data_IF_648112693061
#
_entry.id   IF_648112693061
#
_cell.length_a   1.000
_cell.length_b   1.000
_cell.length_c   1.000
_cell.angle_alpha   90.00
_cell.angle_beta   90.00
_cell.angle_gamma   90.00
#
_symmetry.space_group_name_H-M   'P 1'
#
loop_
_entity.id
_entity.type
_entity.pdbx_description
1 polymer ?
#
# COMPACT_ATOMS: atom_id res chain seq x y z
N UNK A 1 -5.61 -6.39 -15.01
CA UNK A 1 -6.16 -5.52 -14.04
C UNK A 1 -5.69 -4.04 -14.59
N UNK A 2 -6.79 -3.15 -14.12
CA UNK A 2 -6.70 -1.99 -14.30
C UNK A 2 -5.69 -1.59 -13.91
N UNK A 3 -4.62 -0.23 -15.13
CA UNK A 3 -3.44 0.05 -14.20
C UNK A 3 -3.97 1.55 -14.35
N UNK A 4 -3.35 1.70 -13.33
CA UNK A 4 -3.71 3.06 -12.14
C UNK A 4 -2.13 3.86 -11.90
N UNK A 5 -2.67 5.09 -12.32
CA UNK A 5 -0.93 5.91 -12.13
C UNK A 5 -1.21 6.91 -10.95
N UNK A 6 -0.19 7.42 -10.07
CA UNK A 6 -0.13 8.19 -9.15
C UNK A 6 0.04 9.47 -10.21
N UNK A 7 -0.33 10.69 -9.67
CA UNK A 7 -0.18 12.04 -10.43
C UNK A 7 0.05 12.72 -9.65
N UNK A 8 1.62 14.04 -9.43
CA UNK A 8 1.36 14.55 -8.40
C UNK A 8 1.36 16.22 -9.90
N UNK A 9 1.19 16.89 -9.50
CA UNK A 9 0.69 18.44 -10.68
C UNK A 9 1.53 19.44 -9.36
N UNK A 10 2.60 20.40 -9.78
CA UNK A 10 2.65 21.77 -9.00
C UNK A 10 2.18 22.55 -10.31
N UNK A 11 2.04 23.57 -9.62
CA UNK A 11 1.75 24.85 -10.16
C UNK A 11 1.63 25.95 -9.00
N UNK A 12 2.58 26.81 -9.74
CA UNK A 12 3.09 28.67 -8.80
C UNK A 12 3.13 27.98 -7.13
N UNK A 13 3.98 26.96 -7.12
CA UNK A 13 4.31 26.89 -6.00
C UNK A 13 2.69 25.49 -4.73
N UNK A 14 1.74 25.59 -5.28
CA UNK A 14 0.54 24.82 -4.92
C UNK A 14 1.26 23.23 -5.52
N UNK A 15 1.06 22.31 -4.47
CA UNK A 15 0.77 21.14 -4.55
C UNK A 15 -0.63 20.16 -4.71
N UNK A 16 -1.03 19.53 -5.97
CA UNK A 16 -1.83 18.23 -6.02
C UNK A 16 -1.22 16.99 -6.60
N UNK A 17 -2.15 16.23 -5.14
CA UNK A 17 -2.34 14.97 -5.82
C UNK A 17 -3.23 14.12 -6.14
N UNK A 18 -2.94 13.01 -6.92
CA UNK A 18 -4.30 12.19 -7.32
C UNK A 18 -3.93 11.02 -8.08
N UNK A 19 -4.46 10.01 -7.66
CA UNK A 19 -4.32 8.53 -8.44
C UNK A 19 -5.21 8.52 -9.69
N UNK A 20 -4.92 7.90 -10.84
CA UNK A 20 -5.85 8.34 -11.60
C UNK A 20 -5.95 6.85 -12.65
N UNK A 21 -7.01 6.34 -13.73
CA UNK A 21 -6.83 5.09 -14.40
C UNK A 21 -6.40 5.31 -15.37
N UNK A 22 -5.76 4.30 -16.04
CA UNK A 22 -5.55 4.75 -17.52
C UNK A 22 -5.96 4.02 -18.64
N UNK A 23 -6.09 4.90 -19.35
CA UNK A 23 -5.31 6.18 -20.02
C UNK A 23 -5.61 7.21 -19.31
N UNK A 24 -4.79 8.19 -19.14
CA UNK A 24 -5.02 9.45 -17.59
C UNK A 24 -5.20 10.29 -19.02
N UNK A 25 -5.53 11.44 -19.49
CA UNK A 25 -5.54 12.61 -20.31
C UNK A 25 -5.84 13.50 -19.32
N UNK A 26 -4.93 14.44 -20.12
CA UNK A 26 -4.47 15.62 -19.26
C UNK A 26 -4.56 16.69 -20.64
N UNK A 27 -5.87 17.93 -20.19
CA UNK A 27 -5.94 19.13 -21.01
C UNK A 27 -7.36 19.91 -20.73
N UNK A 28 -7.47 21.19 -21.49
CA UNK A 28 -8.79 22.02 -20.91
C UNK A 28 -9.88 21.11 -21.04
N UNK A 29 -10.23 20.42 -21.97
CA UNK A 29 -11.15 19.43 -22.48
C UNK A 29 -11.95 19.24 -20.78
N UNK A 30 -13.57 18.96 -20.94
CA UNK A 30 -14.26 18.99 -19.47
C UNK A 30 -14.10 16.93 -20.12
N UNK A 31 -13.61 16.90 -20.97
CA UNK A 31 -13.59 14.97 -20.03
C UNK A 31 -12.18 14.24 -20.24
N UNK A 32 -11.35 15.60 -19.49
CA UNK A 32 -10.10 14.86 -18.98
C UNK A 32 -10.10 14.07 -18.01
N UNK A 33 -9.17 13.71 -17.07
CA UNK A 33 -8.97 13.47 -15.89
C UNK A 33 -8.18 13.98 -14.42
N UNK A 34 -7.48 14.90 -15.72
CA UNK A 34 -7.20 15.60 -15.10
C UNK A 34 -7.13 17.45 -15.64
N UNK A 35 -8.05 18.10 -15.54
CA UNK A 35 -7.86 19.42 -16.45
C UNK A 35 -7.37 20.54 -15.82
N UNK A 36 -6.90 21.43 -16.57
CA UNK A 36 -5.93 22.98 -16.73
C UNK A 36 -6.26 23.50 -17.39
N UNK A 37 -5.83 25.03 -17.77
CA UNK A 37 -6.21 26.02 -18.26
C UNK A 37 -7.84 26.16 -18.22
N UNK A 38 -8.48 26.64 -17.17
CA UNK A 38 -9.81 27.02 -16.59
C UNK A 38 -10.68 28.23 -17.41
N UNK A 39 -9.52 28.81 -18.04
CA UNK A 39 -10.24 30.23 -18.55
C UNK A 39 -10.59 30.07 -19.66
N UNK A 40 -11.53 30.68 -19.72
CA UNK A 40 -12.23 30.46 -21.02
C UNK A 40 -12.15 30.82 -22.65
N UNK A 41 -10.65 31.51 -22.01
CA UNK A 41 -10.04 31.45 -23.23
C UNK A 41 -8.84 31.10 -23.33
N UNK A 42 -7.86 30.64 -22.57
CA UNK A 42 -7.07 30.05 -22.12
C UNK A 42 -6.50 28.82 -23.84
N UNK A 43 -6.23 29.01 -24.83
CA UNK A 43 -5.46 28.61 -26.10
C UNK A 43 -4.91 27.82 -25.91
N UNK A 44 -3.68 28.32 -24.81
CA UNK A 44 -2.42 27.61 -24.99
C UNK A 44 -2.33 26.49 -24.51
N UNK A 45 -3.74 25.72 -24.22
CA UNK A 45 -3.75 24.11 -23.71
C UNK A 45 -4.55 23.76 -24.59
N UNK A 46 -4.42 22.61 -25.58
CA UNK A 46 -5.12 22.17 -26.40
C UNK A 46 -6.29 21.31 -25.34
N UNK A 47 -7.45 20.81 -26.27
CA UNK A 47 -8.68 20.62 -25.01
C UNK A 47 -8.13 18.87 -24.80
N UNK A 48 -7.15 17.99 -25.54
CA UNK A 48 -6.74 17.14 -25.13
C UNK A 48 -5.56 17.49 -25.42
N UNK A 49 -4.23 17.92 -24.51
CA UNK A 49 -2.99 18.43 -24.59
C UNK A 49 -2.09 16.78 -24.51
N UNK A 50 -2.15 16.01 -23.53
CA UNK A 50 -1.20 14.92 -22.92
C UNK A 50 -2.15 13.44 -23.23
N UNK A 51 -2.08 12.68 -23.01
CA UNK A 51 -2.25 10.90 -23.21
C UNK A 51 -1.12 10.46 -22.40
N UNK A 52 -1.34 9.40 -21.06
CA UNK A 52 -0.79 8.86 -20.24
C UNK A 52 -1.04 7.64 -20.96
N UNK A 53 -0.94 6.36 -21.09
CA UNK A 53 -0.84 5.16 -21.95
C UNK A 53 0.10 4.35 -21.46
N UNK A 54 -0.70 3.22 -21.45
CA UNK A 54 0.40 1.58 -21.27
C UNK A 54 -0.07 1.16 -22.19
N UNK A 55 1.57 0.94 -22.97
CA UNK A 55 1.36 0.47 -24.36
C UNK A 55 2.94 -1.40 -24.06
N UNK A 56 2.46 -2.50 -24.66
CA UNK A 56 3.57 -3.56 -24.60
C UNK A 56 4.36 -3.64 -23.17
N UNK A 57 2.89 -3.00 -21.89
CA UNK A 57 3.31 -3.60 -20.72
C UNK A 57 4.01 -2.02 -20.19
N UNK A 58 4.95 -1.70 -20.52
CA UNK A 58 5.19 -0.12 -20.32
C UNK A 58 4.49 1.23 -20.77
N UNK A 59 4.88 2.20 -19.62
CA UNK A 59 4.01 3.77 -19.64
C UNK A 59 4.80 4.09 -21.17
N UNK A 60 3.46 5.05 -21.57
CA UNK A 60 4.48 5.79 -22.50
C UNK A 60 3.16 7.07 -22.28
N UNK A 61 4.31 8.14 -22.77
CA UNK A 61 3.29 9.59 -23.02
C UNK A 61 3.62 10.29 -24.20
N UNK A 62 2.31 10.44 -24.37
CA UNK A 62 2.19 11.28 -25.75
C UNK A 62 1.60 12.38 -25.74
N UNK A 63 2.03 12.72 -26.72
CA UNK A 63 1.53 14.60 -26.99
C UNK A 63 0.13 14.83 -27.70
N UNK A 64 -0.48 15.41 -27.52
CA UNK A 64 -1.68 15.67 -28.47
C UNK A 64 -2.15 16.92 -29.05
N UNK A 65 -0.82 18.16 -28.46
CA UNK A 65 -1.19 19.42 -28.53
C UNK A 65 -0.50 19.97 -29.57
N UNK A 66 -1.27 21.40 -29.78
CA UNK A 66 -0.45 21.91 -30.89
C UNK A 66 1.06 22.94 -30.83
N UNK A 67 0.89 22.78 -29.03
CA UNK A 67 1.73 23.68 -27.83
C UNK A 67 2.80 23.07 -28.12
N UNK A 68 2.86 21.61 -27.91
CA UNK A 68 4.01 20.82 -27.44
C UNK A 68 3.98 20.62 -25.78
N UNK A 69 4.52 19.24 -25.95
CA UNK A 69 4.89 18.98 -23.90
C UNK A 69 5.97 19.05 -23.65
N UNK A 70 6.81 19.70 -22.76
CA UNK A 70 7.98 19.38 -22.20
C UNK A 70 8.12 18.00 -21.68
N UNK A 71 9.04 17.38 -22.10
CA UNK A 71 9.24 15.96 -21.47
C UNK A 71 10.74 15.99 -20.78
N UNK A 72 11.04 15.94 -19.42
CA UNK A 72 12.71 16.15 -19.05
C UNK A 72 13.44 17.06 -19.64
N UNK A 73 12.32 18.21 -20.08
CA UNK A 73 13.52 19.81 -20.89
C UNK A 73 13.54 19.34 -22.08
N UNK A 74 13.03 18.68 -23.19
CA UNK A 74 12.51 18.42 -24.36
C UNK A 74 11.31 18.62 -24.67
N UNK A 75 11.04 19.39 -25.81
CA UNK A 75 9.93 19.55 -26.47
C UNK A 75 9.50 18.42 -27.32
N UNK A 76 8.68 18.09 -26.83
CA UNK A 76 7.54 17.04 -27.82
C UNK A 76 6.70 17.41 -28.78
N UNK A 77 6.91 16.37 -29.95
CA UNK A 77 5.95 16.76 -30.79
C UNK A 77 4.67 16.49 -31.33
N UNK A 78 4.33 16.90 -31.75
CA UNK A 78 2.26 16.40 -32.09
C UNK A 78 2.30 14.74 -32.33
N UNK A 79 1.88 14.54 -31.46
CA UNK A 79 1.95 12.47 -32.01
C UNK A 79 2.90 12.09 -31.03
N UNK A 80 3.92 12.85 -31.07
CA UNK A 80 5.52 11.81 -30.40
C UNK A 80 5.07 11.39 -29.36
N UNK A 81 5.24 9.91 -29.09
CA UNK A 81 5.01 8.63 -28.17
C UNK A 81 6.31 9.00 -27.75
N UNK A 82 6.38 8.41 -26.15
CA UNK A 82 8.29 8.38 -25.75
C UNK A 82 7.66 7.21 -24.31
N UNK A 83 8.44 6.47 -24.18
CA UNK A 83 8.33 5.73 -22.95
C UNK A 83 8.60 6.20 -21.52
N UNK A 84 7.40 6.36 -20.85
CA UNK A 84 7.52 7.00 -19.39
C UNK A 84 7.92 6.18 -18.28
N UNK A 85 9.02 6.29 -17.45
CA UNK A 85 9.30 5.65 -15.90
C UNK A 85 8.38 6.67 -15.16
N UNK A 86 8.68 5.82 -14.04
CA UNK A 86 8.42 6.02 -12.59
C UNK A 86 9.19 6.76 -12.59
N UNK A 87 8.19 8.13 -11.89
CA UNK A 87 9.60 9.69 -11.47
C UNK A 87 9.74 10.53 -12.25
N UNK A 88 9.73 9.93 -13.36
CA UNK A 88 10.02 10.88 -14.61
C UNK A 88 9.04 12.34 -14.70
N UNK A 89 9.65 13.53 -15.33
CA UNK A 89 8.78 14.68 -15.14
C UNK A 89 8.10 15.30 -16.61
N UNK A 90 7.33 15.49 -16.79
CA UNK A 90 6.58 16.39 -18.10
C UNK A 90 6.26 17.83 -17.55
N UNK A 91 6.23 18.95 -18.33
CA UNK A 91 5.51 20.30 -18.13
C UNK A 91 4.61 20.70 -19.51
N UNK A 92 3.25 21.22 -18.74
CA UNK A 92 2.52 21.59 -19.77
C UNK A 92 2.14 23.36 -19.32
N UNK A 93 2.54 23.97 -20.30
CA UNK A 93 2.38 25.55 -19.32
C UNK A 93 2.48 25.98 -18.09
N UNK A 94 3.74 25.50 -17.51
CA UNK A 94 4.16 25.90 -16.18
C UNK A 94 3.56 24.92 -15.47
N UNK A 95 2.65 24.36 -15.57
CA UNK A 95 1.77 22.85 -14.61
C UNK A 95 3.29 22.09 -14.79
N UNK A 96 3.95 21.37 -13.85
CA UNK A 96 4.49 20.66 -13.63
C UNK A 96 4.12 19.47 -13.50
N UNK A 97 4.22 17.84 -13.67
CA UNK A 97 3.48 16.76 -13.36
C UNK A 97 4.64 16.09 -13.17
N UNK A 98 4.95 15.21 -12.14
CA UNK A 98 5.56 13.91 -12.38
C UNK A 98 4.85 12.36 -11.75
N UNK A 99 4.84 11.33 -12.82
CA UNK A 99 3.80 10.44 -13.04
C UNK A 99 4.56 8.96 -12.59
N UNK A 100 3.94 8.23 -11.62
CA UNK A 100 4.63 6.77 -11.29
C UNK A 100 3.55 5.80 -11.31
N UNK A 101 4.16 4.76 -11.89
CA UNK A 101 2.90 3.30 -11.69
C UNK A 101 2.70 3.48 -10.41
N UNK A 102 0.86 3.41 -10.28
CA UNK A 102 0.39 2.95 -8.44
C UNK A 102 0.88 1.96 -8.55
N UNK A 103 1.82 1.68 -7.07
CA UNK A 103 2.00 0.73 -6.38
C UNK A 103 0.84 -0.05 -6.16
N UNK A 104 -0.30 0.12 -6.19
CA UNK A 104 -2.15 -0.43 -5.72
C UNK A 104 -3.29 0.21 -6.63
N UNK A 105 -3.84 -0.68 -7.00
CA UNK A 105 -5.52 -0.20 -7.52
C UNK A 105 -5.85 -0.20 -6.15
N UNK A 106 -6.70 1.20 -6.41
CA UNK A 106 -7.17 2.19 -5.24
C UNK A 106 -8.91 1.51 -5.13
N UNK A 107 -9.08 1.13 -6.27
CA UNK A 107 -10.47 0.09 -6.02
C UNK A 107 -10.53 -1.02 -5.20
N UNK A 108 -9.55 -1.47 -5.49
CA UNK A 108 -8.91 -2.70 -4.05
C UNK A 108 -8.89 -2.37 -2.99
N UNK A 109 -10.29 -2.13 -1.97
CA UNK A 109 -10.30 -2.12 -0.60
C UNK A 109 -8.91 -2.61 0.03
N UNK A 110 -8.35 -2.10 0.86
CA UNK A 110 -7.61 -2.36 2.28
C UNK A 110 -8.29 -2.64 3.01
N UNK A 111 -8.47 -3.91 3.38
CA UNK A 111 -8.72 -4.58 5.05
C UNK A 111 -8.66 -4.18 5.62
N UNK A 112 -7.48 -4.32 5.93
CA UNK A 112 -6.15 -4.10 6.98
C UNK A 112 -4.49 -3.35 7.15
N UNK A 113 -4.51 -2.92 7.68
CA UNK A 113 -2.36 -3.11 7.94
C UNK A 113 -1.93 -4.13 8.93
N UNK A 114 -1.06 -5.00 8.44
CA UNK A 114 -0.27 -5.50 9.34
C UNK A 114 0.96 -4.86 9.41
N UNK A 115 0.96 -4.65 10.68
CA UNK A 115 2.42 -3.90 11.39
C UNK A 115 3.28 -4.04 12.39
N UNK A 116 4.30 -4.02 11.60
CA UNK A 116 5.79 -4.63 12.01
C UNK A 116 7.09 -3.42 12.64
N UNK A 117 7.75 -4.22 13.79
CA UNK A 117 8.27 -3.38 14.05
C UNK A 117 9.75 -3.96 14.33
N UNK A 118 10.48 -3.92 13.25
CA UNK A 118 12.13 -4.16 13.28
C UNK A 118 12.78 -3.35 13.46
N UNK A 119 13.79 -3.41 14.38
CA UNK A 119 15.10 -2.93 14.62
C UNK A 119 14.92 -0.85 14.76
N UNK A 120 13.32 -0.46 15.29
CA UNK A 120 13.10 0.23 15.60
C UNK A 120 12.13 1.23 14.41
N UNK A 121 12.25 0.29 13.61
CA UNK A 121 11.79 0.93 12.22
C UNK A 121 10.55 -0.01 12.33
N UNK A 122 9.01 1.14 11.98
CA UNK A 122 7.59 0.49 11.31
C UNK A 122 7.62 0.46 10.00
N UNK A 123 7.20 -1.10 9.61
CA UNK A 123 6.69 -0.87 7.89
C UNK A 123 5.37 -1.73 8.16
N UNK A 124 4.14 -1.11 7.44
CA UNK A 124 2.70 -1.07 7.26
C UNK A 124 2.98 -2.14 5.67
N UNK A 125 1.85 -3.37 5.71
CA UNK A 125 1.61 -4.15 4.95
C UNK A 125 0.12 -4.14 4.66
N UNK A 126 -0.35 -3.91 3.48
CA UNK A 126 -1.64 -3.62 3.00
C UNK A 126 -2.55 -4.53 2.71
N UNK A 127 -2.78 -5.69 3.59
CA UNK A 127 -3.61 -6.46 3.59
C UNK A 127 -5.38 -6.59 3.00
N UNK A 128 -4.97 -7.55 1.69
CA UNK A 128 -6.52 -7.11 0.62
C UNK A 128 -6.51 -7.12 -0.63
N UNK A 129 -5.20 -6.43 -0.98
CA UNK A 129 -4.58 -6.64 -2.26
C UNK A 129 -3.60 -7.68 -2.18
N UNK A 130 -2.62 -7.95 -0.97
CA UNK A 130 -1.96 -8.27 -1.26
C UNK A 130 -1.83 -9.67 0.04
N UNK A 131 -1.42 -10.90 0.41
CA UNK A 131 -1.14 -11.38 1.60
C UNK A 131 0.31 -11.04 1.96
N UNK A 132 0.52 -11.19 3.61
CA UNK A 132 1.57 -11.23 4.28
C UNK A 132 2.08 -12.85 4.61
N UNK A 133 3.25 -12.84 3.60
CA UNK A 133 4.06 -13.96 3.74
C UNK A 133 5.37 -14.01 5.08
N UNK A 134 5.11 -14.94 6.04
CA UNK A 134 6.37 -14.72 7.21
C UNK A 134 6.93 -16.05 6.90
N UNK A 135 8.20 -15.13 7.03
CA UNK A 135 9.18 -16.70 6.75
C UNK A 135 10.19 -16.65 7.81
N UNK A 136 10.56 -17.62 8.44
CA UNK A 136 12.15 -18.30 8.74
C UNK A 136 13.36 -18.18 7.77
N UNK A 137 13.98 -17.56 8.14
CA UNK A 137 15.31 -17.78 7.72
C UNK A 137 16.47 -18.16 8.27
N UNK A 138 18.07 -18.41 8.19
CA UNK A 138 18.89 -18.36 8.56
C UNK A 138 19.04 -17.33 9.87
N UNK A 139 19.13 -15.98 8.97
CA UNK A 139 19.33 -14.89 10.16
C UNK A 139 17.89 -14.07 10.61
N UNK A 140 16.45 -14.60 10.38
CA UNK A 140 15.63 -14.29 11.72
C UNK A 140 14.22 -14.57 10.76
N UNK A 141 13.31 -13.45 10.92
CA UNK A 141 12.06 -13.36 10.38
C UNK A 141 11.54 -12.74 9.62
N UNK A 142 11.54 -12.89 8.52
CA UNK A 142 11.61 -11.76 7.32
C UNK A 142 9.88 -11.61 6.93
N UNK A 143 9.11 -10.84 6.36
CA UNK A 143 8.05 -10.28 6.11
C UNK A 143 8.03 -9.89 4.54
N UNK A 144 7.31 -10.63 3.58
CA UNK A 144 6.82 -10.31 2.38
C UNK A 144 5.49 -9.91 2.25
N UNK A 145 5.11 -8.99 0.99
CA UNK A 145 3.83 -9.27 0.24
C UNK A 145 3.88 -10.16 -0.73
N UNK A 146 2.69 -11.07 -0.84
CA UNK A 146 2.44 -11.55 -2.28
C UNK A 146 1.04 -10.92 -2.84
N UNK A 147 0.84 -11.20 -4.26
CA UNK A 147 -0.08 -10.77 -4.67
C UNK A 147 -1.50 -11.45 -4.32
N UNK A 148 -2.68 -10.97 -4.08
CA UNK A 148 -3.78 -12.08 -4.24
C UNK A 148 -4.49 -11.96 -5.00
N UNK A 149 -4.52 -12.42 -6.34
CA UNK A 149 -5.24 -12.70 -7.36
C UNK A 149 -7.17 -13.58 -7.10
N UNK A 150 -7.95 -12.98 -7.41
CA UNK A 150 -9.51 -14.21 -7.64
C UNK A 150 -8.65 -15.33 -7.95
N UNK A 151 -8.80 -16.25 -6.88
CA UNK A 151 -8.80 -17.80 -7.36
C UNK A 151 -7.58 -18.03 -7.46
N UNK A 152 -6.57 -17.46 -7.01
CA UNK A 152 -5.47 -17.89 -6.29
C UNK A 152 -5.29 -18.65 -5.39
N UNK A 153 -5.04 -20.19 -5.38
CA UNK A 153 -4.78 -21.11 -4.83
C UNK A 153 -3.58 -20.70 -3.80
N UNK A 154 -3.45 -20.53 -2.27
CA UNK A 154 -2.76 -19.95 -1.46
C UNK A 154 -1.52 -21.41 -1.60
N UNK A 155 -1.89 -22.91 -1.72
CA UNK A 155 -1.03 -23.51 -1.68
C UNK A 155 0.53 -23.29 -2.91
N UNK A 156 -0.23 -22.96 -4.52
CA UNK A 156 0.55 -22.54 -5.05
C UNK A 156 1.63 -21.60 -4.88
N UNK A 157 0.63 -20.31 -4.20
CA UNK A 157 2.14 -19.54 -3.91
C UNK A 157 2.64 -19.47 -2.59
N UNK A 158 2.57 -20.52 -1.50
CA UNK A 158 3.32 -21.01 -0.96
C UNK A 158 4.10 -22.12 -1.17
N UNK A 159 4.14 -22.46 -2.61
CA UNK A 159 4.39 -23.59 -3.30
C UNK A 159 5.96 -22.56 -3.59
N UNK A 160 5.33 -22.04 -4.28
CA UNK A 160 6.42 -20.88 -5.40
C UNK A 160 7.36 -19.92 -4.91
N UNK A 161 6.83 -20.04 -3.54
CA UNK A 161 7.79 -19.26 -2.06
C UNK A 161 8.73 -20.55 -1.59
N UNK A 162 9.00 -21.34 -1.99
CA UNK A 162 9.68 -21.93 -1.22
C UNK A 162 11.02 -21.47 -1.73
N UNK A 163 12.01 -20.86 -1.32
CA UNK A 163 12.85 -20.48 -1.66
C UNK A 163 14.52 -21.40 -0.64
N UNK A 164 15.47 -21.85 -1.51
CA UNK A 164 16.00 -22.75 -0.39
C UNK A 164 16.50 -22.39 0.32
N UNK A 165 16.30 -23.43 1.64
CA UNK A 165 16.91 -23.36 2.64
C UNK A 165 15.80 -22.60 3.64
N UNK A 166 14.41 -21.34 3.14
CA UNK A 166 13.79 -20.84 3.94
C UNK A 166 12.49 -21.50 4.48
N UNK A 167 12.43 -21.15 5.84
CA UNK A 167 10.77 -21.76 6.09
C UNK A 167 9.73 -20.76 6.49
N UNK A 168 8.16 -21.14 5.54
CA UNK A 168 7.52 -20.23 5.83
C UNK A 168 6.49 -20.57 7.19
N UNK A 169 6.33 -19.83 7.84
CA UNK A 169 5.89 -19.59 9.41
C UNK A 169 4.03 -19.85 9.03
N UNK A 170 3.52 -18.45 8.50
CA UNK A 170 2.36 -18.11 8.52
C UNK A 170 2.08 -17.51 7.07
N UNK A 171 1.08 -17.40 7.01
CA UNK A 171 -0.04 -16.01 6.38
C UNK A 171 -0.93 -15.48 6.55
N UNK A 172 -0.69 -14.35 6.74
CA UNK A 172 -1.89 -13.67 7.11
C UNK A 172 -2.60 -13.22 5.97
N UNK A 173 -4.02 -13.00 5.44
CA UNK A 173 -4.94 -12.36 4.12
C UNK A 173 -5.71 -11.97 4.84
N UNK A 174 -6.45 -11.43 3.55
CA UNK A 174 -7.95 -10.61 3.94
C UNK A 174 -8.81 -12.02 4.03
N UNK A 175 -9.92 -12.13 4.74
CA UNK A 175 -11.17 -13.34 4.85
C UNK A 175 -11.63 -13.60 6.22
N UNK A 176 -12.73 -14.34 6.22
CA UNK A 176 -13.29 -14.33 7.45
C UNK A 176 -13.34 -13.21 7.60
N UNK A 177 -14.07 -12.38 8.96
CA UNK A 177 -14.75 -11.18 9.24
C UNK A 177 -14.09 -9.89 9.06
N UNK A 178 -12.69 -10.03 8.88
CA UNK A 178 -11.78 -9.23 8.59
C UNK A 178 -10.41 -9.70 7.80
N UNK A 179 -9.45 -10.66 8.81
CA UNK A 179 -8.60 -11.22 8.02
C UNK A 179 -8.05 -12.64 9.03
N UNK A 180 -7.49 -13.49 8.34
CA UNK A 180 -7.26 -14.92 8.84
C UNK A 180 -5.66 -15.12 8.98
N UNK A 181 -5.30 -15.68 9.90
CA UNK A 181 -3.66 -16.06 10.15
C UNK A 181 -4.67 -17.28 10.03
N UNK A 182 -3.29 -17.99 9.17
CA UNK A 182 -2.97 -19.57 8.99
C UNK A 182 -1.22 -19.77 9.20
N UNK A 183 -1.30 -20.93 10.19
CA UNK A 183 -0.23 -21.39 10.27
C UNK A 183 0.60 -22.63 9.33
N UNK A 184 1.50 -22.59 8.60
CA UNK A 184 2.46 -23.66 7.36
C UNK A 184 2.12 -24.83 8.59
N UNK A 185 1.52 -26.07 7.71
CA UNK A 185 1.71 -27.42 8.26
C UNK A 185 3.02 -27.96 8.60
N UNK A 186 3.81 -27.30 8.19
CA UNK A 186 5.43 -27.51 8.93
C UNK A 186 6.49 -26.56 9.24
N UNK A 187 5.56 -25.49 10.20
CA UNK A 187 6.12 -24.10 10.99
C UNK A 187 6.85 -24.43 11.75
N UNK A 188 8.15 -24.13 11.69
CA UNK A 188 9.09 -24.16 12.73
C UNK A 188 9.64 -22.90 13.70
N UNK A 189 8.72 -22.38 13.74
CA UNK A 189 8.27 -21.23 14.91
C UNK A 189 7.13 -21.04 15.25
N UNK A 190 6.81 -20.61 16.41
CA UNK A 190 5.22 -20.61 16.88
C UNK A 190 4.27 -19.49 16.43
N UNK A 191 3.14 -19.48 16.25
CA UNK A 191 2.09 -18.88 15.81
C UNK A 191 0.89 -18.17 16.69
N UNK A 192 1.40 -17.04 17.66
CA UNK A 192 0.36 -16.96 18.65
C UNK A 192 -0.64 -15.60 18.88
N UNK A 193 -1.67 -15.94 18.44
CA UNK A 193 -2.31 -14.19 18.67
C UNK A 193 -3.07 -14.13 19.85
N UNK A 194 -2.88 -12.58 20.32
CA UNK A 194 -2.85 -12.37 21.85
C UNK A 194 -2.20 -12.73 22.68
N UNK A 195 -1.21 -13.05 22.87
CA UNK A 195 -0.68 -13.77 23.71
C UNK A 195 -1.42 -15.59 23.96
N UNK A 196 -2.30 -15.68 23.71
CA UNK A 196 -3.53 -16.41 24.28
C UNK A 196 -4.10 -17.71 23.32
N UNK A 197 -3.81 -17.40 22.19
CA UNK A 197 -4.41 -18.89 20.98
C UNK A 197 -3.25 -19.10 20.41
N UNK A 198 -2.90 -20.14 20.56
CA UNK A 198 -2.09 -20.20 19.93
C UNK A 198 -2.48 -21.42 18.49
N UNK A 199 -1.80 -20.64 17.04
CA UNK A 199 -2.10 -21.51 16.08
C UNK A 199 -1.33 -22.25 15.67
N UNK A 200 -2.13 -23.54 16.07
CA UNK A 200 -1.48 -25.50 15.13
C UNK A 200 -1.07 -25.38 13.95
N UNK A 201 -0.48 -25.79 13.88
CA UNK A 201 0.39 -25.98 11.94
C UNK A 201 -0.72 -26.48 11.19
N UNK A 202 -0.87 -26.02 9.96
CA UNK A 202 -1.64 -26.26 9.00
C UNK A 202 -3.46 -25.53 9.44
N UNK A 203 -3.50 -24.94 10.89
CA UNK A 203 -4.64 -24.35 11.81
C UNK A 203 -5.11 -23.20 11.09
N UNK A 204 -5.94 -22.70 11.08
CA UNK A 204 -5.88 -21.07 11.18
C UNK A 204 -6.63 -20.38 11.97
N UNK A 205 -6.85 -19.13 12.29
CA UNK A 205 -7.43 -18.11 13.56
C UNK A 205 -8.16 -16.82 12.51
N UNK A 206 -9.46 -16.23 12.71
CA UNK A 206 -9.63 -15.44 11.93
C UNK A 206 -9.32 -14.17 13.14
N UNK A 207 -8.91 -13.09 12.37
CA UNK A 207 -8.36 -11.65 13.27
C UNK A 207 -9.37 -10.84 13.13
N UNK A 208 -9.12 -9.78 14.15
CA UNK A 208 -10.13 -8.61 14.56
C UNK A 208 -8.94 -7.53 14.59
N UNK A 209 -9.58 -6.28 14.39
CA UNK A 209 -9.28 -4.92 14.83
C UNK A 209 -8.65 -5.55 16.15
N UNK A 210 -7.10 -4.77 16.01
CA UNK A 210 -6.00 -4.89 17.46
C UNK A 210 -5.60 -6.11 18.01
N UNK A 211 -5.74 -6.69 17.18
CA UNK A 211 -5.09 -8.50 17.59
C UNK A 211 -3.68 -8.01 16.86
N UNK A 212 -2.78 -8.65 18.15
CA UNK A 212 -1.69 -8.80 17.91
C UNK A 212 -0.74 -10.13 17.45
N UNK A 213 -0.55 -10.29 16.37
CA UNK A 213 0.25 -11.90 16.05
C UNK A 213 1.50 -11.81 16.05
N UNK A 214 2.16 -12.84 17.00
CA UNK A 214 3.38 -12.87 17.55
C UNK A 214 3.90 -14.15 16.57
N UNK A 215 4.51 -14.09 15.50
CA UNK A 215 5.59 -14.93 14.49
C UNK A 215 6.23 -15.32 14.93
N UNK A 216 6.92 -16.53 15.81
CA UNK A 216 7.88 -16.58 16.54
C UNK A 216 8.78 -15.82 17.40
N UNK A 217 7.98 -14.99 18.06
CA UNK A 217 8.41 -13.77 18.99
C UNK A 217 8.33 -12.44 18.35
N UNK A 218 7.73 -12.58 16.59
CA UNK A 218 8.06 -11.02 16.41
C UNK A 218 6.65 -10.57 16.20
N UNK A 219 6.32 -9.76 16.88
CA UNK A 219 4.81 -9.22 16.45
C UNK A 219 4.24 -8.54 15.63
N UNK A 220 3.22 -8.58 14.89
CA UNK A 220 2.46 -8.10 13.98
C UNK A 220 1.53 -7.68 14.37
N UNK A 221 1.04 -6.13 13.83
CA UNK A 221 -0.02 -5.75 14.75
C UNK A 221 -1.32 -5.43 13.62
N UNK A 222 -2.12 -5.85 14.03
CA UNK A 222 -3.63 -5.98 12.92
C UNK A 222 -4.37 -4.15 13.26
N UNK A 223 -4.48 -3.45 12.07
CA UNK A 223 -4.61 -2.21 12.83
C UNK A 223 -5.46 -1.61 11.27
N UNK A 224 -6.65 -1.55 11.24
CA UNK A 224 -7.37 -0.72 10.31
C UNK A 224 -7.06 0.25 9.51
N UNK A 225 -7.31 1.17 8.60
CA UNK A 225 -7.05 2.35 8.00
C UNK A 225 -7.38 3.53 9.12
N UNK A 226 -6.24 4.37 9.14
CA UNK A 226 -6.55 5.70 10.07
C UNK A 226 -7.08 5.42 11.79
N UNK A 227 -6.84 4.12 11.70
CA UNK A 227 -7.19 3.67 13.54
C UNK A 227 -6.21 4.19 14.13
N UNK A 228 -6.62 4.61 15.63
CA UNK A 228 -5.30 5.07 16.35
C UNK A 228 -5.56 3.70 17.10
N UNK A 229 -4.20 3.49 18.03
CA UNK A 229 -4.72 2.58 18.96
C UNK A 229 -3.49 2.79 20.13
N UNK A 230 -3.03 2.14 21.16
CA UNK A 230 -2.41 2.52 22.21
C UNK A 230 -2.01 1.23 22.74
N UNK A 231 -0.50 0.67 22.53
CA UNK A 231 0.29 -0.43 22.88
C UNK A 231 0.36 -0.51 24.30
N UNK A 232 -0.20 -1.97 25.36
CA UNK A 232 -0.04 -1.92 26.68
C UNK A 232 1.92 -1.56 26.90
N UNK A 233 1.72 -1.14 27.93
CA UNK A 233 3.18 -0.65 28.87
C UNK A 233 3.77 -2.02 29.23
N UNK A 234 3.24 -2.83 30.05
CA UNK A 234 3.01 -3.85 30.83
C UNK A 234 3.96 -4.77 30.17
N UNK A 235 5.05 -5.06 30.28
CA UNK A 235 6.25 -5.76 29.33
C UNK A 235 6.02 -7.45 29.12
N UNK A 236 4.75 -7.62 29.53
CA UNK A 236 4.47 -9.63 29.35
C UNK A 236 3.06 -9.15 28.82
N UNK A 237 2.06 -8.24 28.54
CA UNK A 237 0.78 -7.98 27.63
C UNK A 237 1.63 -7.38 26.69
N UNK A 238 2.07 -5.99 26.47
CA UNK A 238 2.28 -5.67 25.38
C UNK A 238 0.93 -5.47 24.02
N UNK A 239 -0.13 -6.05 24.06
CA UNK A 239 -1.20 -5.62 23.33
C UNK A 239 -1.44 -4.56 23.25
N UNK A 240 -2.20 -4.84 21.74
CA UNK A 240 -3.09 -3.31 21.02
C UNK A 240 -4.40 -3.23 22.00
N UNK A 241 -5.00 -1.64 22.40
CA UNK A 241 -5.84 -1.43 23.19
C UNK A 241 -6.57 -0.51 21.64
N UNK A 242 -7.77 -0.22 22.11
CA UNK A 242 -7.92 0.80 21.28
C UNK A 242 -7.32 2.28 21.66
N UNK A 243 -7.17 3.55 21.46
CA UNK A 243 -6.84 4.57 22.06
C UNK A 243 -7.71 5.40 22.97
N UNK A 244 -7.28 5.51 23.79
CA UNK A 244 -7.56 5.75 25.31
C UNK A 244 -6.44 6.25 25.99
N UNK A 245 -6.10 7.38 26.26
CA UNK A 245 -5.07 7.37 27.00
C UNK A 245 -5.15 7.74 28.54
N UNK A 246 -6.36 7.50 29.52
CA UNK A 246 -7.10 7.07 30.21
C UNK A 246 -7.44 5.66 31.03
N UNK A 247 -7.22 5.11 30.08
CA UNK A 247 -8.18 3.67 29.88
C UNK A 247 -7.35 2.96 30.61
N UNK A 248 -7.70 1.56 30.47
CA UNK A 248 -7.06 0.36 31.16
C UNK A 248 -6.84 -0.58 30.18
N UNK A 249 -5.96 -1.23 30.00
CA UNK A 249 -5.42 -2.06 28.91
C UNK A 249 -6.49 -3.56 29.09
N UNK A 250 -7.22 -3.78 28.19
CA UNK A 250 -8.38 -4.60 27.96
C UNK A 250 -7.73 -6.06 28.26
N UNK A 251 -6.88 -6.40 28.27
CA UNK A 251 -5.69 -7.82 28.34
C UNK A 251 -5.94 -8.07 29.49
N UNK A 252 -5.23 -7.22 30.46
CA UNK A 252 -4.53 -7.27 31.48
C UNK A 252 -4.95 -6.05 32.89
N UNK A 253 -5.52 -4.73 32.48
CA UNK A 253 -6.29 -4.35 33.41
C UNK A 253 -4.91 -3.00 33.31
N UNK A 254 -3.69 -2.74 33.12
CA UNK A 254 -2.60 -2.31 33.56
C UNK A 254 -2.91 -0.99 32.87
N UNK A 255 -2.83 0.23 33.46
CA UNK A 255 -2.88 1.59 32.95
C UNK A 255 -2.59 2.04 31.60
N UNK A 256 -2.92 2.50 30.90
CA UNK A 256 -2.52 3.22 29.39
C UNK A 256 -1.90 4.37 28.99
N UNK A 257 -1.87 5.16 30.31
CA UNK A 257 -1.71 6.52 30.25
C UNK A 257 -0.31 6.85 29.90
N UNK A 258 0.93 6.07 30.28
CA UNK A 258 2.05 5.97 29.01
C UNK A 258 2.40 5.16 27.93
N UNK A 259 1.09 5.05 27.57
CA UNK A 259 0.80 4.09 25.62
C UNK A 259 1.92 4.88 24.93
N UNK A 260 2.90 4.30 24.31
CA UNK A 260 3.49 4.09 22.75
C UNK A 260 1.90 4.58 22.06
N UNK A 261 1.66 5.63 21.10
CA UNK A 261 0.16 5.45 20.94
C UNK A 261 0.95 5.11 19.35
N UNK A 262 -0.10 3.73 18.86
CA UNK A 262 -0.09 3.45 17.35
C UNK A 262 -1.06 3.71 16.41
N UNK A 263 -0.66 4.60 15.06
CA UNK A 263 -1.12 5.07 14.20
C UNK A 263 -1.17 4.37 13.06
N UNK A 264 -1.69 3.37 12.64
CA UNK A 264 -2.08 2.90 11.32
C UNK A 264 -2.33 4.06 10.18
N UNK A 265 -1.73 5.38 10.48
CA UNK A 265 -2.00 6.74 9.71
C UNK A 265 -1.38 6.25 8.04
N UNK A 266 -2.08 5.54 7.37
CA UNK A 266 -1.24 6.02 5.56
C UNK A 266 -1.63 7.91 6.11
N UNK A 267 -0.13 8.47 6.51
CA UNK A 267 -0.43 9.87 5.46
C UNK A 267 -0.74 10.51 4.40
N UNK A 268 -2.03 10.72 4.16
CA UNK A 268 -2.50 11.21 3.04
C UNK A 268 -1.59 12.24 3.17
N UNK A 269 -0.62 12.06 2.58
CA UNK A 269 0.27 13.34 2.07
C UNK A 269 -0.66 14.63 1.64
N UNK A 270 -0.67 15.54 2.64
CA UNK A 270 -1.67 16.70 2.48
C UNK A 270 -0.99 17.60 0.97
#
# INVERSE_FOLDING_TARGET
MDDFVDVEMIKDGARTQGRHKLPLKIGRGTGNSIRIGHEPNDQTVSRVHTVIELSGGRLQIVDKSTNGTLYNGRSMKTGEAVEFNDGDRFEIRGHQFRVARAKRDPSIPISFYAAIRLGGEQKLFPVGETLLLCVKSANGIRFEEAPMTPGTNFQDIIGRQRLEGENLIAVIHAGGKLGVVKSAADAKAPVVVNNHTQVKNGMQVDLRPLDVVSVGGVPVDILLPDMKASRCHNHTCRLLNPYDPHGNCRWCGHRLTEGVTEIAAVRKKR
#
